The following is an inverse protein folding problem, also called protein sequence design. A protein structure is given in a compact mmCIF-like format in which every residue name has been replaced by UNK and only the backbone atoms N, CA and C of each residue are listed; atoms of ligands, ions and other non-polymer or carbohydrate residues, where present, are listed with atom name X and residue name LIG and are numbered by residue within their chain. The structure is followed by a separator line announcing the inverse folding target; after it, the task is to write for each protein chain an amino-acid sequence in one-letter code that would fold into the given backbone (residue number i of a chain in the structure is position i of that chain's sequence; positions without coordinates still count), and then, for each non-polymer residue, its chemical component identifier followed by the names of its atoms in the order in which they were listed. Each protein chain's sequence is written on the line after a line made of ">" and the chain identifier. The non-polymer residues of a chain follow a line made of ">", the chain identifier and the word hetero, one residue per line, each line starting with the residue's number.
data_IF_834297448710
#
_entry.id   IF_834297448710
#
_cell.length_a   1.000
_cell.length_b   1.000
_cell.length_c   1.000
_cell.angle_alpha   90.00
_cell.angle_beta   90.00
_cell.angle_gamma   90.00
#
_symmetry.space_group_name_H-M   'P 1'
#
loop_
_entity.id
_entity.type
_entity.pdbx_description
1 polymer ?
#
# COMPACT_ATOMS: atom_id res chain seq x y z
N UNK A 1 12.63 -0.05 -14.76
CA UNK A 1 12.02 0.71 -15.66
C UNK A 1 10.73 1.03 -14.79
N UNK A 2 10.48 2.56 -14.33
CA UNK A 2 9.55 2.45 -13.53
C UNK A 2 8.34 1.92 -14.04
N UNK A 3 7.11 2.04 -13.75
CA UNK A 3 6.01 1.30 -14.29
C UNK A 3 5.08 2.61 -13.99
N UNK A 4 4.62 3.04 -14.94
CA UNK A 4 4.14 4.61 -15.13
C UNK A 4 2.42 4.18 -15.78
N UNK A 5 1.30 4.80 -14.88
CA UNK A 5 0.29 4.30 -16.21
C UNK A 5 0.42 4.95 -17.57
N UNK A 6 0.94 3.91 -18.38
CA UNK A 6 0.66 4.06 -19.45
C UNK A 6 -0.42 3.48 -20.40
N UNK A 7 -1.24 2.56 -20.02
CA UNK A 7 -2.20 1.82 -20.75
C UNK A 7 -3.57 2.68 -20.27
N UNK A 8 -4.59 2.71 -21.33
CA UNK A 8 -5.42 3.04 -20.72
C UNK A 8 -6.51 1.49 -19.95
N UNK A 9 -6.83 2.25 -18.54
CA UNK A 9 -6.77 1.67 -17.82
C UNK A 9 -8.39 1.24 -18.22
N UNK A 10 -9.23 1.58 -18.87
CA UNK A 10 -10.60 1.33 -19.16
C UNK A 10 -10.56 -0.29 -20.18
N UNK A 11 -9.66 -0.79 -20.85
CA UNK A 11 -9.50 -1.82 -21.24
C UNK A 11 -8.53 -2.84 -20.60
N UNK A 12 -8.11 -2.62 -19.06
CA UNK A 12 -7.40 -4.09 -18.41
C UNK A 12 -7.93 -4.67 -17.52
N UNK A 13 -9.77 -4.56 -17.63
CA UNK A 13 -10.73 -5.14 -17.07
C UNK A 13 -10.67 -5.10 -15.54
N UNK A 14 -11.23 -5.82 -14.37
CA UNK A 14 -11.19 -5.20 -13.16
C UNK A 14 -10.12 -3.98 -12.64
N UNK A 15 -9.63 -3.45 -12.23
CA UNK A 15 -9.04 -2.87 -11.30
C UNK A 15 -9.32 -1.77 -10.10
N UNK A 16 -8.02 -2.42 -9.90
CA UNK A 16 -8.51 -2.79 -8.12
C UNK A 16 -7.06 -1.54 -7.40
N UNK A 17 -7.49 -1.20 -6.28
CA UNK A 17 -6.14 -0.07 -5.57
C UNK A 17 -6.40 -0.75 -4.33
N UNK A 18 -5.14 -0.33 -3.61
CA UNK A 18 -4.72 -0.69 -2.72
C UNK A 18 -3.55 0.78 -1.80
N UNK A 19 -3.48 1.16 -0.64
CA UNK A 19 -2.84 2.23 -0.56
C UNK A 19 -2.01 2.01 0.30
N UNK A 20 -0.79 2.46 0.84
CA UNK A 20 0.09 2.35 1.95
C UNK A 20 1.49 2.81 1.55
N UNK A 21 2.14 3.41 2.49
CA UNK A 21 3.51 3.41 2.30
C UNK A 21 4.51 2.87 1.59
N UNK A 22 4.19 1.17 2.18
CA UNK A 22 5.01 0.52 2.01
C UNK A 22 6.31 -0.02 1.83
N UNK A 23 6.94 0.59 3.50
CA UNK A 23 8.18 0.82 3.78
C UNK A 23 8.53 -0.23 4.33
N UNK A 24 10.10 -0.51 4.61
CA UNK A 24 10.92 -1.45 4.66
C UNK A 24 9.60 -2.60 4.01
N UNK A 25 9.91 -3.10 2.74
CA UNK A 25 9.05 -3.95 1.73
C UNK A 25 9.14 -5.52 2.72
N UNK A 26 8.40 -6.29 2.98
CA UNK A 26 8.57 -7.58 3.90
C UNK A 26 7.20 -8.76 3.56
N UNK A 27 7.37 -9.79 3.64
CA UNK A 27 6.16 -10.73 3.42
C UNK A 27 4.89 -10.35 3.55
N UNK A 28 5.08 -9.79 4.72
CA UNK A 28 3.64 -9.49 4.97
C UNK A 28 2.83 -8.53 4.12
N UNK A 29 3.78 -7.55 3.41
CA UNK A 29 3.40 -6.85 2.33
C UNK A 29 3.05 -7.65 1.14
N UNK A 30 3.81 -8.60 0.79
CA UNK A 30 4.45 -9.55 -0.82
C UNK A 30 2.48 -9.80 -0.44
N UNK A 31 2.51 -10.69 0.25
CA UNK A 31 1.20 -11.48 1.10
C UNK A 31 -0.12 -10.90 0.72
N UNK A 32 -0.03 -9.57 1.43
CA UNK A 32 -1.27 -8.52 0.93
C UNK A 32 -1.34 -8.49 -0.34
N UNK A 33 -0.40 -8.09 -1.30
CA UNK A 33 -0.94 -7.59 -2.65
C UNK A 33 -0.88 -9.16 -3.47
N UNK A 34 -0.57 -10.01 -2.74
CA UNK A 34 -1.10 -11.30 -3.62
C UNK A 34 -2.06 -11.72 -3.34
N UNK A 35 -2.34 -11.63 -2.68
CA UNK A 35 -4.28 -11.65 -2.19
C UNK A 35 -5.07 -10.19 -2.86
N UNK A 36 -4.65 -9.47 -3.03
CA UNK A 36 -5.03 -8.36 -3.68
C UNK A 36 -5.46 -7.91 -5.17
N UNK A 37 -4.40 -8.62 -5.10
CA UNK A 37 -3.79 -9.42 -6.84
C UNK A 37 -5.44 -10.30 -7.72
N UNK A 38 -5.29 -11.10 -6.65
CA UNK A 38 -6.29 -12.43 -7.15
C UNK A 38 -8.00 -11.97 -7.25
N UNK A 39 -8.11 -10.33 -6.71
CA UNK A 39 -9.47 -9.49 -6.56
C UNK A 39 -9.44 -9.02 -8.12
N UNK A 40 -8.52 -8.56 -8.39
CA UNK A 40 -9.09 -8.02 -9.72
C UNK A 40 -7.61 -8.44 -10.84
N UNK A 41 -8.24 -8.04 -11.89
CA UNK A 41 -7.30 -7.92 -13.21
C UNK A 41 -5.90 -7.57 -12.91
N UNK A 42 -5.80 -5.49 -12.71
CA UNK A 42 -4.93 -5.06 -13.01
C UNK A 42 -4.94 -4.36 -11.06
N UNK A 43 -4.02 -4.67 -10.62
CA UNK A 43 -3.77 -3.84 -9.64
C UNK A 43 -2.98 -2.90 -9.50
N UNK A 44 -3.37 -1.42 -9.23
CA UNK A 44 -2.38 -0.45 -8.61
C UNK A 44 -1.84 0.05 -7.20
N UNK A 45 -1.58 0.21 -6.78
CA UNK A 45 -0.48 0.66 -5.18
C UNK A 45 -0.53 2.28 -5.15
N UNK A 46 -1.60 2.75 -4.66
CA UNK A 46 -1.19 4.30 -3.98
C UNK A 46 -0.11 3.95 -2.90
N UNK A 47 1.34 4.90 -3.34
CA UNK A 47 2.17 4.73 -2.54
C UNK A 47 2.36 6.21 -1.97
N UNK A 48 2.21 6.37 -0.70
CA UNK A 48 2.24 7.36 -0.24
C UNK A 48 3.58 7.45 0.55
N UNK A 49 4.02 9.20 0.26
CA UNK A 49 5.29 9.71 0.30
C UNK A 49 5.47 9.82 1.67
N UNK A 50 4.81 10.17 2.29
CA UNK A 50 5.34 10.36 3.97
C UNK A 50 4.04 10.45 4.67
N UNK A 51 3.51 9.44 5.40
CA UNK A 51 2.01 9.37 6.05
C UNK A 51 2.78 9.84 7.19
N UNK A 52 3.80 10.63 7.78
CA UNK A 52 3.91 11.12 9.19
C UNK A 52 3.59 12.67 8.76
N UNK A 53 3.30 12.95 7.93
CA UNK A 53 2.93 14.41 7.05
C UNK A 53 1.46 14.35 7.58
N UNK A 54 0.93 15.39 8.76
CA UNK A 54 -0.51 15.12 8.80
C UNK A 54 -1.19 14.16 9.39
N UNK A 55 -0.56 13.01 9.91
CA UNK A 55 -0.56 11.55 11.11
C UNK A 55 0.82 11.74 11.95
N UNK A 56 0.73 12.52 13.40
CA UNK A 56 1.81 12.73 14.08
C UNK A 56 1.90 11.29 15.13
N UNK A 57 0.91 10.44 14.89
CA UNK A 57 1.16 9.23 15.12
C UNK A 57 1.83 8.14 14.13
N UNK A 58 1.99 8.52 12.73
CA UNK A 58 2.61 7.63 12.33
C UNK A 58 3.92 7.73 12.15
N UNK A 59 4.96 6.84 12.11
CA UNK A 59 6.70 7.47 12.09
C UNK A 59 6.70 7.45 10.32
N UNK A 60 7.60 7.96 10.15
CA UNK A 60 8.32 8.43 9.31
C UNK A 60 8.80 7.51 8.30
N UNK A 61 8.81 7.23 6.99
CA UNK A 61 9.20 5.92 6.24
C UNK A 61 10.80 5.76 6.58
N UNK A 62 11.29 4.98 6.47
CA UNK A 62 13.29 4.55 6.51
C UNK A 62 13.56 4.68 5.34
N UNK A 63 12.64 4.28 4.49
CA UNK A 63 13.10 4.19 2.76
C UNK A 63 12.80 5.32 2.12
N UNK A 64 13.32 5.78 1.34
CA UNK A 64 13.10 6.74 0.46
C UNK A 64 12.08 6.47 -0.57
N UNK A 65 11.29 7.23 -0.75
CA UNK A 65 9.68 7.17 -1.71
C UNK A 65 10.54 6.69 -3.20
N UNK A 66 11.95 7.06 -3.55
CA UNK A 66 12.51 6.35 -4.67
C UNK A 66 12.86 4.39 -4.68
N UNK A 67 13.35 4.45 -3.37
CA UNK A 67 13.46 3.10 -3.00
C UNK A 67 12.29 2.06 -2.66
N UNK A 68 11.20 2.47 -2.07
CA UNK A 68 9.85 2.07 -2.33
C UNK A 68 9.57 1.42 -3.21
N UNK A 69 9.24 2.82 -4.34
CA UNK A 69 8.85 2.29 -5.71
C UNK A 69 9.77 1.58 -6.43
N UNK A 70 10.69 1.72 -6.39
CA UNK A 70 11.79 0.91 -6.98
C UNK A 70 11.36 -0.54 -6.40
N UNK A 71 11.62 -1.03 -5.24
CA UNK A 71 11.28 -2.22 -4.81
C UNK A 71 9.55 -2.80 -5.26
N UNK A 72 8.40 -1.68 -5.40
CA UNK A 72 7.49 -2.18 -5.36
C UNK A 72 6.95 -2.38 -7.28
N UNK A 73 8.24 -1.36 -7.89
CA UNK A 73 8.17 -1.73 -9.11
C UNK A 73 8.17 -3.49 -9.66
N UNK A 74 9.35 -3.78 -8.70
CA UNK A 74 9.75 -5.65 -9.00
C UNK A 74 9.09 -6.31 -8.43
N UNK A 75 7.97 -6.09 -7.48
CA UNK A 75 7.33 -6.68 -7.21
C UNK A 75 6.18 -7.29 -8.29
N UNK A 76 5.54 -8.83 -8.71
CA UNK A 76 5.14 -9.15 -9.57
C UNK A 76 3.40 -8.97 -9.77
N UNK A 77 3.21 -8.55 -8.72
CA UNK A 77 1.49 -8.86 -8.32
C UNK A 77 1.47 -7.30 -8.44
N UNK A 78 1.82 -6.42 -8.90
CA UNK A 78 1.63 -4.89 -8.96
C UNK A 78 1.96 -4.63 -10.51
N UNK A 79 0.92 -3.95 -11.16
CA UNK A 79 0.62 -3.56 -12.48
C UNK A 79 1.19 -1.94 -12.13
N UNK A 80 0.43 -1.50 -11.27
CA UNK A 80 0.63 0.11 -11.73
C UNK A 80 1.58 0.62 -10.18
N UNK A 81 2.02 1.57 -10.20
CA UNK A 81 2.56 2.66 -8.84
C UNK A 81 1.72 4.14 -9.11
N UNK A 82 0.51 4.76 -8.25
CA UNK A 82 0.42 6.14 -8.45
C UNK A 82 1.25 6.61 -6.77
N UNK A 83 2.03 7.83 -6.83
CA UNK A 83 2.37 8.35 -5.84
C UNK A 83 1.48 9.56 -5.38
N UNK A 84 1.32 9.66 -3.70
CA UNK A 84 -0.17 10.39 -3.56
C UNK A 84 1.11 11.28 -2.31
N UNK A 85 0.75 12.34 -1.54
CA UNK A 85 1.52 13.09 -0.33
C UNK A 85 -0.23 13.32 0.29
N UNK A 86 -0.46 13.74 0.37
CA UNK A 86 -1.78 13.70 1.68
C UNK A 86 -3.08 12.98 1.02
N UNK A 87 -3.35 12.34 2.47
CA UNK A 87 -4.26 11.28 2.72
C UNK A 87 -5.58 11.67 1.76
N UNK A 88 -6.45 13.32 1.87
CA UNK A 88 -7.33 13.48 0.91
C UNK A 88 -7.36 13.59 -0.57
N UNK A 89 -5.67 13.61 -1.41
CA UNK A 89 -5.52 13.20 -2.18
C UNK A 89 -5.96 11.81 -2.93
N UNK A 90 -6.22 10.75 -1.69
CA UNK A 90 -7.22 9.04 -2.04
C UNK A 90 -8.28 9.49 -2.86
N UNK A 91 -8.92 10.60 -2.48
CA UNK A 91 -10.17 11.24 -3.09
C UNK A 91 -10.27 11.30 -4.44
N UNK A 92 -8.78 12.13 -5.02
CA UNK A 92 -9.13 12.59 -6.43
C UNK A 92 -8.95 11.10 -6.96
N UNK A 93 -7.69 10.07 -6.79
CA UNK A 93 -7.18 9.20 -7.66
C UNK A 93 -8.49 8.10 -7.93
N UNK A 94 -9.37 7.71 -6.40
CA UNK A 94 -10.70 7.56 -6.63
C UNK A 94 -11.41 8.20 -7.56
N UNK A 95 -11.42 9.24 -7.96
CA UNK A 95 -12.55 10.26 -8.68
C UNK A 95 -11.77 10.01 -10.05
N UNK A 96 -10.55 9.73 -10.35
CA UNK A 96 -9.75 9.66 -11.88
C UNK A 96 -9.60 8.91 -11.89
N UNK A 97 -9.24 7.83 -11.57
CA UNK A 97 -8.94 6.05 -12.41
C UNK A 97 -10.54 5.61 -12.02
N UNK A 98 -10.28 4.55 -13.16
CA UNK A 98 -11.34 3.73 -13.38
C UNK A 98 -11.62 2.56 -11.86
N UNK A 99 -11.43 2.62 -11.02
CA UNK A 99 -10.87 1.62 -10.05
C UNK A 99 -12.44 0.83 -9.66
N UNK A 100 -12.35 -0.10 -10.09
CA UNK A 100 -13.68 -0.74 -9.38
C UNK A 100 -13.87 -1.67 -8.12
N UNK A 101 -12.67 -2.00 -7.69
CA UNK A 101 -12.26 -2.36 -6.15
C UNK A 101 -11.29 -2.11 -5.38
N UNK A 102 -11.66 -1.49 -4.29
CA UNK A 102 -10.49 -1.39 -3.03
C UNK A 102 -10.20 -2.26 -2.06
N UNK A 103 -8.93 -2.49 -2.10
CA UNK A 103 -8.30 -3.47 -1.31
C UNK A 103 -8.06 -2.79 0.19
N UNK A 104 -7.97 -3.22 1.22
CA UNK A 104 -7.67 -2.79 2.66
C UNK A 104 -7.72 -3.78 3.30
N UNK A 105 -6.49 -3.58 4.17
CA UNK A 105 -6.44 -4.40 5.99
C UNK A 105 -7.85 -4.42 6.25
N UNK A 106 -8.12 -5.44 7.31
CA UNK A 106 -9.00 -5.93 7.42
C UNK A 106 -9.22 -5.54 8.92
N UNK A 107 -8.34 -4.67 9.62
CA UNK A 107 -7.93 -3.76 10.67
C UNK A 107 -9.35 -2.72 10.32
N UNK A 108 -9.32 -2.61 9.46
CA UNK A 108 -10.29 -1.40 9.22
C UNK A 108 -11.68 -1.75 9.27
N UNK A 109 -12.55 -2.74 9.10
CA UNK A 109 -13.22 -3.47 9.18
C UNK A 109 -14.61 -2.95 9.81
N UNK A 110 -14.13 -1.99 11.08
CA UNK A 110 -15.03 -1.19 11.81
C UNK A 110 -15.13 0.05 11.95
N UNK A 111 -14.11 0.61 11.14
CA UNK A 111 -13.16 1.94 11.44
C UNK A 111 -13.73 2.87 10.20
N UNK A 112 -13.76 3.89 10.59
CA UNK A 112 -13.89 4.90 9.02
C UNK A 112 -12.09 5.06 8.38
N UNK A 113 -12.60 5.24 7.38
CA UNK A 113 -10.86 5.51 6.46
C UNK A 113 -11.38 6.37 5.70
N UNK A 114 -10.59 7.65 5.24
CA UNK A 114 -10.33 8.08 3.80
C UNK A 114 -11.06 7.48 2.91
N UNK A 115 -12.03 8.17 1.88
CA UNK A 115 -12.74 7.38 0.89
C UNK A 115 -13.73 6.46 0.80
N UNK A 116 -13.98 6.31 2.50
CA UNK A 116 -15.07 5.09 2.35
C UNK A 116 -16.11 5.25 1.99
N UNK A 117 -17.10 6.65 1.96
CA UNK A 117 -17.83 7.50 1.61
C UNK A 117 -17.95 7.58 0.02
N UNK A 118 -16.67 7.92 -0.28
CA UNK A 118 -16.67 8.14 -1.90
C UNK A 118 -16.93 6.66 -2.38
N UNK A 119 -15.90 5.36 -2.24
CA UNK A 119 -16.59 4.48 -2.78
C UNK A 119 -17.68 3.25 -2.95
N UNK A 120 -18.54 3.73 -1.27
CA UNK A 120 -19.47 3.55 -1.49
C UNK A 120 -20.84 4.35 -2.94
N UNK A 121 -20.48 5.67 -2.79
CA UNK A 121 -21.35 6.68 -3.51
C UNK A 121 -20.98 6.50 -5.72
N UNK A 122 -19.75 6.10 -5.40
CA UNK A 122 -19.07 5.63 -6.89
C UNK A 122 -19.65 3.88 -7.16
N UNK A 123 -20.18 3.01 -6.62
CA UNK A 123 -20.40 1.89 -6.62
C UNK A 123 -18.80 0.99 -6.56
N UNK A 124 -17.38 1.47 -6.02
CA UNK A 124 -16.67 0.74 -6.15
C UNK A 124 -16.60 -0.20 -4.84
N UNK A 125 -16.44 -1.40 -5.06
CA UNK A 125 -16.51 -2.37 -4.00
C UNK A 125 -15.48 -2.48 -3.16
N UNK A 126 -15.55 -2.47 -1.50
CA UNK A 126 -14.19 -2.28 -0.79
C UNK A 126 -14.14 -4.10 -0.47
N UNK A 127 -12.98 -4.45 -0.49
CA UNK A 127 -12.56 -5.82 0.24
C UNK A 127 -12.00 -6.01 0.84
N UNK A 128 -11.99 -6.04 2.16
CA UNK A 128 -10.77 -6.49 3.02
C UNK A 128 -9.82 -7.82 3.06
N UNK A 129 -8.61 -7.01 3.26
CA UNK A 129 -7.54 -8.18 3.37
C UNK A 129 -6.95 -8.61 4.59
N UNK A 130 -7.46 -10.41 4.86
CA UNK A 130 -6.92 -11.08 5.98
C UNK A 130 -5.50 -10.50 6.09
N UNK A 131 -5.80 -10.27 7.91
CA UNK A 131 -3.79 -11.01 8.30
C UNK A 131 -3.58 -11.77 9.04
N UNK A 132 -3.32 -13.07 8.18
CA UNK A 132 -3.16 -14.52 8.71
C UNK A 132 -1.76 -14.63 8.81
N UNK A 133 -0.86 -14.05 9.24
CA UNK A 133 0.96 -13.48 9.60
C UNK A 133 0.85 -11.98 10.26
N UNK A 134 1.99 -12.15 11.09
CA UNK A 134 2.41 -11.50 12.57
C UNK A 134 3.95 -10.91 11.31
N UNK A 135 3.91 -11.03 9.99
CA UNK A 135 4.92 -9.76 9.39
C UNK A 135 3.83 -8.61 9.61
N UNK A 136 4.98 -7.45 9.95
CA UNK A 136 4.70 -6.26 9.96
C UNK A 136 5.94 -5.64 10.19
N UNK A 137 6.14 -3.74 9.51
CA UNK A 137 7.24 -3.20 9.74
C UNK A 137 8.12 -3.01 10.62
N UNK A 138 6.82 -2.73 12.10
CA UNK A 138 7.57 -2.28 13.40
C UNK A 138 7.71 -3.58 14.17
N UNK A 139 7.49 -4.88 13.13
CA UNK A 139 8.45 -6.03 14.07
C UNK A 139 9.36 -6.40 13.88
N UNK A 140 9.75 -6.23 12.43
CA UNK A 140 11.09 -6.12 11.07
C UNK A 140 11.92 -4.88 11.64
N UNK A 141 11.44 -3.79 12.40
CA UNK A 141 12.14 -2.96 12.76
C UNK A 141 12.73 -3.15 14.12
N UNK A 142 11.94 -3.77 15.10
CA UNK A 142 12.66 -4.19 16.47
C UNK A 142 13.24 -5.51 16.34
N UNK A 143 13.26 -6.42 15.45
CA UNK A 143 14.44 -7.31 15.36
C UNK A 143 15.70 -6.69 15.06
N UNK A 144 15.58 -5.59 14.03
CA UNK A 144 17.00 -5.18 13.50
C UNK A 144 17.48 -4.94 14.44
N UNK A 145 16.62 -3.68 15.08
CA UNK A 145 17.80 -3.12 16.34
C UNK A 145 17.93 -3.85 17.27
N UNK A 146 17.27 -5.05 18.37
CA UNK A 146 17.49 -5.96 18.75
C UNK A 146 18.93 -6.56 18.27
N UNK A 147 19.41 -7.08 17.38
CA UNK A 147 20.53 -7.58 16.97
C UNK A 147 21.39 -6.62 16.47
N UNK A 148 21.61 -5.45 16.54
CA UNK A 148 22.83 -4.70 16.34
C UNK A 148 22.92 -4.51 17.90
N UNK A 149 22.22 -4.40 18.72
CA UNK A 149 22.40 -4.34 20.35
C UNK A 149 23.24 -5.17 20.64
N UNK A 150 23.01 -6.23 20.60
CA UNK A 150 23.46 -8.02 20.58
C UNK A 150 24.96 -8.27 19.63
N UNK A 151 25.73 -7.53 18.67
CA UNK A 151 26.70 -7.39 17.74
C UNK A 151 27.70 -6.15 19.42
N UNK A 152 27.42 -5.16 19.53
CA UNK A 152 27.68 -3.91 20.93
C UNK A 152 28.49 -4.62 21.53
N UNK A 153 27.54 -5.90 22.26
CA UNK A 153 28.09 -6.36 23.19
C UNK A 153 28.94 -7.44 23.59
N UNK A 154 29.25 -7.65 22.06
CA UNK A 154 29.87 -8.88 21.97
C UNK A 154 31.76 -8.52 21.64
N UNK A 155 31.22 -7.07 21.54
CA UNK A 155 32.84 -6.30 20.96
C UNK A 155 33.11 -5.67 22.22
#
# INVERSE_FOLDING_TARGET
>A
MLKWLNKDLADVGKVGITFGAMDLLHGGHIAMLAEAKRKCDYLVVGLQNDPSEGRSFKNAPVQTLFERQLQLSAVRYVDDIIVYNKEEEINDILLTLPIKVRIIGEDYLHQDFTGKELCEKLGIEILYNSRSHSFSTSELRKRVHSRDKEEIDIR
#
